data_IF_489351324037
#
_entry.id   IF_489351324037
#
_cell.length_a   1.000
_cell.length_b   1.000
_cell.length_c   1.000
_cell.angle_alpha   90.00
_cell.angle_beta   90.00
_cell.angle_gamma   90.00
#
_symmetry.space_group_name_H-M   'P 1'
#
loop_
_entity.id
_entity.type
_entity.pdbx_description
1 polymer ?
#
# COMPACT_ATOMS: atom_id res chain seq x y z
N UNK A 1 5.50 -16.60 20.41
CA UNK A 1 5.33 -16.90 19.12
C UNK A 1 3.93 -18.04 18.92
N UNK A 2 2.99 -17.65 18.53
CA UNK A 2 1.89 -18.40 17.83
C UNK A 2 2.39 -18.47 16.50
N UNK A 3 2.98 -20.39 15.91
CA UNK A 3 2.64 -19.95 14.50
C UNK A 3 1.54 -19.98 14.08
N UNK A 4 1.11 -18.92 12.89
CA UNK A 4 -0.13 -18.98 12.27
C UNK A 4 -0.08 -20.00 11.33
N UNK A 5 -0.27 -21.71 11.56
CA UNK A 5 -0.57 -22.36 10.32
C UNK A 5 -1.05 -21.39 9.30
N UNK A 6 -0.52 -20.70 8.66
CA UNK A 6 -1.00 -20.38 7.12
C UNK A 6 -1.49 -21.63 6.07
N UNK A 7 -3.33 -21.57 6.82
CA UNK A 7 -3.75 -22.41 5.94
C UNK A 7 -3.71 -22.23 4.49
N UNK A 8 -2.84 -22.58 3.99
CA UNK A 8 -2.87 -22.47 2.61
C UNK A 8 -3.86 -23.05 1.56
N UNK A 9 -5.40 -22.63 1.84
CA UNK A 9 -6.51 -22.83 0.68
C UNK A 9 -5.89 -23.10 -0.37
N UNK A 10 -6.35 -24.57 -0.65
CA UNK A 10 -5.88 -25.01 -1.97
C UNK A 10 -7.07 -23.95 -2.78
N UNK A 11 -5.89 -23.36 -3.65
CA UNK A 11 -6.44 -22.31 -4.56
C UNK A 11 -7.61 -23.34 -5.62
N UNK A 12 -9.21 -23.31 -5.46
CA UNK A 12 -9.69 -23.98 -6.00
C UNK A 12 -9.37 -23.89 -8.05
N UNK A 13 -8.68 -24.99 -9.13
CA UNK A 13 -8.77 -25.28 -9.79
C UNK A 13 -9.21 -25.93 -10.76
N UNK A 14 -10.77 -25.40 -10.19
CA UNK A 14 -11.80 -26.18 -10.76
C UNK A 14 -13.03 -24.82 -11.66
N UNK A 15 -12.15 -25.06 -13.09
CA UNK A 15 -13.38 -24.42 -13.92
C UNK A 15 -13.78 -25.71 -13.97
N UNK A 16 -15.51 -25.60 -13.83
CA UNK A 16 -16.30 -26.46 -13.76
C UNK A 16 -16.34 -27.09 -15.21
N UNK A 17 -15.18 -27.98 -15.90
CA UNK A 17 -14.77 -28.14 -17.21
C UNK A 17 -16.09 -29.97 -16.86
N UNK A 18 -16.38 -30.21 -15.91
CA UNK A 18 -16.94 -31.44 -15.97
C UNK A 18 -18.54 -31.60 -15.77
N UNK A 19 -19.16 -30.55 -15.80
CA UNK A 19 -20.51 -30.40 -14.99
C UNK A 19 -21.01 -30.46 -16.94
N UNK A 20 -21.96 -31.96 -16.98
CA UNK A 20 -22.32 -32.29 -17.78
C UNK A 20 -23.91 -32.00 -18.21
N UNK A 21 -24.48 -31.22 -17.45
CA UNK A 21 -26.00 -30.14 -16.81
C UNK A 21 -25.89 -28.58 -16.96
N UNK A 22 -27.52 -28.00 -16.37
CA UNK A 22 -27.76 -26.90 -16.42
C UNK A 22 -27.11 -26.37 -15.22
N UNK A 23 -25.45 -25.23 -14.93
CA UNK A 23 -25.01 -25.55 -13.54
C UNK A 23 -25.84 -24.01 -13.07
N UNK A 24 -26.34 -23.35 -13.78
CA UNK A 24 -27.19 -22.44 -13.18
C UNK A 24 -28.22 -22.72 -12.67
N UNK A 25 -29.18 -23.88 -12.83
CA UNK A 25 -29.80 -24.30 -11.95
C UNK A 25 -29.76 -24.53 -10.52
N UNK A 26 -28.23 -25.52 -10.44
CA UNK A 26 -28.08 -26.45 -9.63
C UNK A 26 -27.51 -25.10 -8.09
N UNK A 27 -26.77 -23.82 -9.31
CA UNK A 27 -26.21 -22.91 -8.24
C UNK A 27 -27.48 -21.94 -7.48
N UNK A 28 -28.38 -21.79 -8.18
CA UNK A 28 -29.59 -21.20 -7.92
C UNK A 28 -29.93 -22.08 -6.77
N UNK A 29 -30.44 -23.46 -7.16
CA UNK A 29 -31.57 -23.98 -5.98
C UNK A 29 -30.72 -24.12 -4.54
N UNK A 30 -29.13 -24.48 -4.70
CA UNK A 30 -28.26 -24.36 -3.35
C UNK A 30 -28.60 -23.13 -3.17
N UNK A 31 -28.27 -21.96 -3.84
CA UNK A 31 -28.39 -20.74 -2.88
C UNK A 31 -29.32 -20.74 -2.00
N UNK A 32 -30.76 -21.08 -2.84
CA UNK A 32 -32.24 -20.65 -2.30
C UNK A 32 -32.17 -21.69 -1.40
N UNK A 33 -32.26 -22.87 -1.42
CA UNK A 33 -32.28 -23.84 0.05
C UNK A 33 -31.29 -23.47 1.58
N UNK A 34 -30.30 -22.61 1.04
CA UNK A 34 -29.53 -21.80 2.26
C UNK A 34 -29.01 -20.40 2.21
N UNK A 35 -30.61 -20.01 1.54
CA UNK A 35 -30.38 -18.42 1.59
C UNK A 35 -30.26 -17.64 3.16
N UNK A 36 -30.95 -18.04 4.08
CA UNK A 36 -30.98 -17.43 5.32
C UNK A 36 -29.06 -17.55 5.85
N UNK A 37 -28.43 -18.49 5.42
CA UNK A 37 -26.94 -18.85 5.68
C UNK A 37 -26.25 -18.30 4.93
N UNK A 38 -26.33 -18.12 3.24
CA UNK A 38 -25.71 -17.24 2.56
C UNK A 38 -25.81 -15.99 2.94
N UNK A 39 -27.17 -15.23 3.19
CA UNK A 39 -27.07 -13.93 3.36
C UNK A 39 -26.62 -12.94 4.70
N UNK A 40 -26.60 -13.87 5.90
CA UNK A 40 -25.52 -13.85 6.80
C UNK A 40 -24.14 -13.06 6.44
N UNK A 41 -23.74 -13.82 5.69
CA UNK A 41 -22.40 -13.84 5.32
C UNK A 41 -21.88 -12.62 4.28
N UNK A 42 -22.96 -12.16 3.73
CA UNK A 42 -23.26 -11.20 2.40
C UNK A 42 -23.04 -9.75 3.14
N UNK A 43 -23.34 -8.60 2.27
CA UNK A 43 -23.31 -7.69 2.69
C UNK A 43 -22.16 -7.02 3.65
N UNK A 44 -20.57 -7.12 3.18
CA UNK A 44 -19.81 -6.92 3.88
C UNK A 44 -19.51 -5.06 3.18
N UNK A 45 -19.62 -4.26 4.26
CA UNK A 45 -19.35 -3.50 3.65
C UNK A 45 -18.16 -2.98 3.18
N UNK A 46 -18.28 -2.35 1.80
CA UNK A 46 -16.79 -2.36 0.68
C UNK A 46 -16.58 -0.52 1.23
N UNK A 47 -15.78 -0.66 1.46
CA UNK A 47 -14.95 0.55 0.55
C UNK A 47 -14.95 0.46 -0.84
N UNK A 48 -16.13 1.17 -2.12
CA UNK A 48 -15.70 0.91 -3.11
C UNK A 48 -16.25 2.47 -3.70
N UNK A 49 -14.97 3.11 -4.20
CA UNK A 49 -15.35 4.64 -4.97
C UNK A 49 -16.51 4.55 -5.85
N UNK A 50 -18.06 5.21 -5.79
CA UNK A 50 -18.93 5.58 -6.64
C UNK A 50 -18.34 5.40 -8.29
N UNK A 51 -18.22 4.90 -8.93
CA UNK A 51 -18.43 5.06 -10.96
C UNK A 51 -18.89 6.79 -11.07
N UNK A 52 -18.11 7.44 -11.06
CA UNK A 52 -18.95 8.66 -12.09
C UNK A 52 -18.22 10.07 -11.61
N UNK A 53 -17.06 10.27 -10.26
CA UNK A 53 -16.58 11.49 -9.96
C UNK A 53 -15.38 11.01 -10.90
N UNK A 54 -15.00 12.71 -11.68
CA UNK A 54 -13.98 12.35 -12.39
C UNK A 54 -12.56 11.98 -11.57
N UNK A 55 -11.89 11.24 -12.11
CA UNK A 55 -10.26 11.08 -11.28
C UNK A 55 -9.86 12.15 -10.56
N UNK A 56 -9.62 13.17 -11.14
CA UNK A 56 -9.53 15.17 -10.33
C UNK A 56 -10.23 14.67 -9.00
N UNK A 57 -11.73 14.63 -8.65
CA UNK A 57 -11.94 14.80 -6.91
C UNK A 57 -11.71 13.52 -6.27
N UNK A 58 -10.33 13.31 -5.39
CA UNK A 58 -10.34 13.61 -4.34
C UNK A 58 -10.67 11.97 -3.77
N UNK A 59 -9.23 11.09 -3.95
CA UNK A 59 -8.89 10.69 -2.64
C UNK A 59 -9.56 10.83 -1.48
N UNK A 60 -9.94 10.27 -0.31
CA UNK A 60 -9.87 10.61 0.70
C UNK A 60 -8.10 10.18 1.13
N UNK A 61 -7.84 11.07 1.60
CA UNK A 61 -5.88 11.47 1.19
C UNK A 61 -5.02 11.84 0.37
N UNK A 62 -5.34 12.30 -0.57
CA UNK A 62 -5.03 13.16 -1.23
C UNK A 62 -5.83 14.39 -1.29
N UNK A 63 -5.08 15.41 -0.72
CA UNK A 63 -5.72 16.59 -0.44
C UNK A 63 -4.92 17.55 -1.38
N UNK A 64 -6.08 18.40 -1.99
CA UNK A 64 -5.96 18.88 -3.06
C UNK A 64 -4.70 20.16 -2.36
N UNK A 65 -3.87 20.58 -3.07
CA UNK A 65 -3.00 22.02 -1.96
C UNK A 65 -3.92 22.87 -1.82
N UNK A 66 -4.90 23.47 -1.88
CA UNK A 66 -5.74 24.27 -1.57
C UNK A 66 -6.61 23.46 -0.29
N UNK A 67 -7.23 22.28 -0.42
CA UNK A 67 -7.51 21.23 0.90
C UNK A 67 -7.10 21.40 1.94
N UNK A 68 -5.40 21.47 1.70
CA UNK A 68 -4.52 20.95 2.63
C UNK A 68 -3.76 22.64 3.42
N UNK A 69 -4.28 23.67 2.49
CA UNK A 69 -4.84 24.77 3.20
C UNK A 69 -5.55 25.18 3.74
N UNK A 70 -6.80 24.70 3.39
CA UNK A 70 -7.93 24.78 4.16
C UNK A 70 -7.97 24.03 5.40
N UNK A 71 -7.41 23.14 5.01
CA UNK A 71 -8.15 21.82 6.53
C UNK A 71 -6.84 22.26 7.40
N UNK A 72 -6.55 23.44 7.83
CA UNK A 72 -5.12 23.73 8.51
C UNK A 72 -5.61 23.92 9.65
N UNK A 73 -5.39 23.18 11.22
CA UNK A 73 -5.50 23.72 12.70
C UNK A 73 -6.86 23.36 13.11
N UNK A 74 -6.83 22.08 13.47
CA UNK A 74 -7.03 21.98 14.91
C UNK A 74 -6.82 20.55 15.62
N UNK A 75 -7.01 20.31 16.75
CA UNK A 75 -6.95 18.95 17.71
C UNK A 75 -8.17 18.10 17.67
N UNK A 76 -9.50 18.82 16.82
CA UNK A 76 -10.29 17.62 16.19
C UNK A 76 -10.17 16.92 14.72
N UNK A 77 -9.08 17.87 14.06
CA UNK A 77 -8.90 16.72 12.85
C UNK A 77 -8.25 15.52 13.04
N UNK A 78 -7.50 15.59 13.62
CA UNK A 78 -6.43 14.66 14.52
C UNK A 78 -7.64 13.50 14.74
N UNK A 79 -8.57 14.08 15.89
CA UNK A 79 -9.52 13.23 16.19
C UNK A 79 -10.37 12.41 15.17
N UNK A 80 -10.78 13.60 14.23
CA UNK A 80 -11.28 13.03 12.93
C UNK A 80 -10.47 11.78 12.16
N UNK A 81 -9.40 11.79 11.90
CA UNK A 81 -8.58 11.39 11.19
C UNK A 81 -8.16 9.80 12.38
N UNK A 82 -8.05 9.57 13.00
CA UNK A 82 -8.34 9.03 14.24
C UNK A 82 -9.71 7.91 14.28
N UNK A 83 -10.71 8.51 14.04
CA UNK A 83 -12.16 8.14 14.14
C UNK A 83 -12.37 7.29 12.67
N UNK A 84 -11.79 8.09 11.69
CA UNK A 84 -11.92 7.87 10.43
C UNK A 84 -10.78 6.57 10.11
N UNK A 85 -10.05 6.53 10.76
CA UNK A 85 -9.21 5.43 11.32
C UNK A 85 -9.59 3.95 11.78
N UNK A 86 -10.42 4.38 12.72
CA UNK A 86 -10.78 3.11 13.28
C UNK A 86 -12.07 2.96 12.80
N UNK A 87 -12.85 3.52 11.94
CA UNK A 87 -13.74 3.38 11.39
C UNK A 87 -13.52 2.42 9.88
N UNK A 88 -12.61 2.88 9.36
CA UNK A 88 -11.49 1.48 7.96
C UNK A 88 -11.18 0.08 9.07
N UNK A 89 -10.49 0.31 10.13
CA UNK A 89 -10.35 -1.17 10.56
C UNK A 89 -11.41 -2.28 10.99
N UNK A 90 -12.57 -1.31 11.36
CA UNK A 90 -13.95 -1.85 11.72
C UNK A 90 -14.86 -2.46 9.87
N UNK A 91 -14.23 -1.76 9.17
CA UNK A 91 -14.83 -2.39 7.35
C UNK A 91 -13.91 -3.36 7.09
N UNK A 92 -12.48 -3.33 7.57
CA UNK A 92 -11.21 -4.31 6.71
C UNK A 92 -11.87 -5.74 7.73
N UNK A 93 -12.08 -5.11 9.49
CA UNK A 93 -12.19 -6.30 9.99
C UNK A 93 -13.32 -7.12 8.91
N UNK A 94 -14.42 -6.33 9.28
CA UNK A 94 -15.97 -7.15 8.93
C UNK A 94 -15.70 -7.81 7.48
N UNK A 95 -15.22 -7.30 6.41
CA UNK A 95 -14.93 -7.69 5.27
C UNK A 95 -14.42 -8.96 5.02
N UNK A 96 -12.99 -8.66 5.72
CA UNK A 96 -11.90 -10.40 5.85
C UNK A 96 -12.74 -10.77 7.24
N UNK A 97 -13.76 -11.28 7.86
CA UNK A 97 -14.10 -11.83 8.48
C UNK A 97 -15.74 -13.01 7.56
N UNK A 98 -16.14 -11.88 6.68
CA UNK A 98 -17.03 -12.57 6.34
C UNK A 98 -16.54 -13.51 5.13
N UNK A 99 -15.86 -13.11 3.98
CA UNK A 99 -15.26 -13.74 3.27
C UNK A 99 -14.51 -14.96 3.41
N UNK A 100 -13.73 -14.70 4.84
CA UNK A 100 -13.44 -16.36 5.51
C UNK A 100 -14.45 -17.28 5.56
N UNK A 101 -15.89 -16.75 6.52
CA UNK A 101 -16.48 -17.34 6.88
C UNK A 101 -17.73 -17.73 5.78
N UNK A 102 -17.74 -17.10 4.80
CA UNK A 102 -18.15 -17.22 3.48
C UNK A 102 -17.21 -18.92 2.98
N UNK A 103 -16.35 -18.59 3.00
CA UNK A 103 -15.09 -19.58 2.41
C UNK A 103 -15.29 -20.87 3.45
N UNK A 104 -15.49 -21.09 4.39
CA UNK A 104 -15.40 -22.34 5.56
C UNK A 104 -16.45 -22.50 5.24
N UNK A 105 -17.68 -21.75 4.70
CA UNK A 105 -19.44 -22.65 4.40
C UNK A 105 -19.25 -23.01 2.94
N UNK A 106 -18.51 -23.34 2.33
CA UNK A 106 -18.37 -24.15 0.99
C UNK A 106 -19.35 -22.93 0.05
N UNK A 107 -19.06 -21.98 0.07
CA UNK A 107 -19.28 -20.49 -0.51
C UNK A 107 -18.04 -19.59 -0.92
N UNK A 108 -18.26 -18.82 -2.24
CA UNK A 108 -17.30 -17.80 -2.94
C UNK A 108 -18.07 -16.53 -2.87
N UNK A 109 -17.31 -15.11 -2.69
CA UNK A 109 -17.49 -14.18 -2.44
C UNK A 109 -17.32 -13.33 -3.21
N UNK A 110 -18.38 -12.37 -4.03
CA UNK A 110 -18.57 -11.50 -5.36
C UNK A 110 -18.90 -10.56 -4.56
N UNK A 111 -18.34 -9.81 -5.16
CA UNK A 111 -18.96 -8.01 -5.32
C UNK A 111 -20.17 -8.06 -6.61
N UNK A 112 -21.52 -7.57 -6.16
CA UNK A 112 -22.47 -7.69 -7.03
C UNK A 112 -22.78 -5.78 -7.38
N UNK A 113 -23.13 -5.77 -8.11
CA UNK A 113 -23.48 -4.09 -8.82
C UNK A 113 -24.59 -3.85 -9.90
N UNK A 114 -25.29 -3.47 -9.63
CA UNK A 114 -26.76 -3.50 -10.21
C UNK A 114 -27.30 -1.91 -10.31
N UNK A 115 -28.64 -1.68 -11.39
CA UNK A 115 -28.56 -0.47 -11.69
C UNK A 115 -28.93 0.43 -10.50
N UNK A 116 -29.56 -0.15 -9.16
CA UNK A 116 -29.82 0.22 -8.08
C UNK A 116 -29.00 -0.05 -6.48
N UNK A 117 -27.43 0.00 -6.96
CA UNK A 117 -26.67 0.17 -6.25
C UNK A 117 -25.25 -1.20 -6.09
N UNK A 118 -24.51 -1.20 -5.03
CA UNK A 118 -23.42 -2.54 -5.00
C UNK A 118 -23.54 -2.69 -3.56
N UNK A 119 -22.84 -4.15 -3.19
CA UNK A 119 -22.92 -5.31 -2.49
C UNK A 119 -22.36 -5.97 -2.94
N UNK A 120 -22.15 -6.78 -1.78
CA UNK A 120 -21.43 -8.03 -1.55
C UNK A 120 -22.41 -9.53 -1.43
N UNK A 121 -22.25 -10.66 -1.83
CA UNK A 121 -22.72 -11.97 -1.96
C UNK A 121 -21.74 -12.80 -1.95
N UNK A 122 -22.45 -13.73 -0.86
CA UNK A 122 -21.62 -14.96 -0.12
C UNK A 122 -22.81 -16.08 -1.11
N UNK A 123 -22.15 -16.80 -2.04
CA UNK A 123 -22.45 -17.58 -3.01
C UNK A 123 -22.54 -18.88 -2.86
N UNK A 124 -23.01 -20.20 -3.38
CA UNK A 124 -22.08 -21.41 -3.21
C UNK A 124 -21.20 -21.48 -4.34
N UNK A 125 -20.17 -22.03 -3.96
CA UNK A 125 -18.44 -22.56 -4.28
C UNK A 125 -19.09 -22.86 -5.94
N UNK A 126 -19.69 -23.48 -6.72
CA UNK A 126 -20.09 -24.00 -7.79
C UNK A 126 -20.38 -22.89 -8.75
N UNK A 127 -20.88 -21.69 -8.65
CA UNK A 127 -21.84 -20.40 -9.19
C UNK A 127 -20.79 -19.75 -9.94
N UNK A 128 -20.36 -19.58 -10.97
CA UNK A 128 -20.00 -19.09 -11.85
C UNK A 128 -20.53 -17.65 -11.89
N UNK A 129 -19.54 -16.39 -12.37
CA UNK A 129 -19.96 -14.87 -12.41
C UNK A 129 -21.67 -14.94 -13.18
N UNK A 130 -21.30 -15.71 -14.31
CA UNK A 130 -22.77 -15.80 -15.35
C UNK A 130 -24.05 -16.14 -14.08
N UNK A 131 -24.06 -17.55 -13.36
CA UNK A 131 -24.55 -17.71 -12.42
C UNK A 131 -25.62 -16.90 -11.46
N UNK A 132 -24.15 -15.87 -11.12
CA UNK A 132 -24.60 -14.97 -10.12
C UNK A 132 -25.14 -14.14 -10.69
N UNK A 133 -24.76 -13.27 -11.52
CA UNK A 133 -25.25 -12.41 -12.40
C UNK A 133 -26.78 -12.56 -13.30
N UNK A 134 -27.50 -13.45 -13.62
CA UNK A 134 -28.39 -13.88 -13.96
C UNK A 134 -29.43 -14.76 -13.48
N UNK A 135 -29.14 -15.75 -12.31
CA UNK A 135 -30.21 -16.18 -11.02
C UNK A 135 -29.92 -15.90 -9.89
N UNK A 136 -28.82 -15.84 -9.29
CA UNK A 136 -28.43 -15.54 -7.65
C UNK A 136 -28.89 -14.27 -7.23
N UNK A 137 -28.49 -13.09 -8.13
CA UNK A 137 -28.71 -11.84 -7.97
C UNK A 137 -30.22 -11.30 -8.20
N UNK A 138 -30.82 -12.30 -9.03
CA UNK A 138 -32.55 -11.95 -9.16
C UNK A 138 -33.59 -12.38 -7.95
N UNK A 139 -32.89 -13.76 -7.51
CA UNK A 139 -33.51 -14.56 -6.24
C UNK A 139 -33.21 -13.33 -5.08
N UNK A 140 -32.24 -13.06 -5.08
CA UNK A 140 -31.62 -12.10 -3.85
C UNK A 140 -32.00 -10.64 -3.90
N UNK A 141 -32.22 -10.03 -4.74
CA UNK A 141 -33.45 -8.70 -5.40
C UNK A 141 -34.62 -9.05 -4.70
N UNK A 142 -35.12 -10.18 -5.26
CA UNK A 142 -36.69 -10.58 -5.11
C UNK A 142 -37.09 -10.58 -3.93
N UNK A 143 -35.82 -11.40 -2.62
CA UNK A 143 -36.26 -11.07 -1.15
C UNK A 143 -36.39 -10.30 -0.77
N UNK A 144 -34.98 -9.17 -1.26
CA UNK A 144 -34.26 -8.00 -0.13
C UNK A 144 -35.46 -6.88 -0.55
N UNK A 145 -35.23 -6.38 -1.83
CA UNK A 145 -36.03 -5.10 -2.87
C UNK A 145 -37.49 -5.31 -2.86
N UNK A 146 -38.41 -6.37 -2.38
CA UNK A 146 -39.22 -6.42 -2.92
C UNK A 146 -39.78 -5.03 -4.42
N UNK A 147 -39.16 -6.75 -5.29
CA UNK A 147 -39.44 -5.51 -7.14
C UNK A 147 -39.17 -7.08 -7.72
N UNK A 148 -40.14 -6.73 -8.48
CA UNK A 148 -40.29 -7.77 -9.48
C UNK A 148 -39.72 -7.36 -11.08
N UNK A 149 -39.13 -6.37 -10.86
CA UNK A 149 -37.89 -5.97 -12.08
C UNK A 149 -36.45 -7.05 -12.48
N UNK A 150 -36.31 -7.51 -13.70
CA UNK A 150 -34.79 -7.92 -13.53
C UNK A 150 -33.86 -6.61 -13.83
N UNK A 151 -33.47 -6.60 -12.78
CA UNK A 151 -31.73 -6.02 -12.50
C UNK A 151 -31.02 -6.35 -13.65
N UNK A 152 -30.41 -5.59 -13.93
CA UNK A 152 -29.05 -5.85 -14.64
C UNK A 152 -27.83 -5.53 -13.56
N UNK A 153 -27.47 -7.01 -13.99
CA UNK A 153 -26.16 -7.15 -12.65
C UNK A 153 -24.91 -7.60 -13.52
N UNK A 154 -23.66 -7.13 -12.69
CA UNK A 154 -22.41 -7.57 -12.68
C UNK A 154 -21.79 -7.74 -12.11
N UNK A 155 -21.37 -8.66 -12.09
CA UNK A 155 -20.66 -9.94 -10.79
C UNK A 155 -19.17 -9.98 -10.85
N UNK A 156 -18.54 -9.64 -9.66
CA UNK A 156 -16.97 -9.75 -9.71
C UNK A 156 -16.81 -10.57 -8.39
N UNK A 157 -15.70 -11.84 -8.19
CA UNK A 157 -15.57 -12.35 -7.50
C UNK A 157 -14.31 -11.40 -6.83
N UNK A 158 -14.49 -11.67 -5.20
CA UNK A 158 -13.80 -10.92 -4.14
C UNK A 158 -12.75 -12.36 -3.94
N UNK A 159 -11.71 -11.92 -3.38
CA UNK A 159 -10.42 -12.51 -2.78
C UNK A 159 -9.79 -12.23 -1.28
N UNK A 160 -8.46 -12.82 -0.30
CA UNK A 160 -8.42 -12.20 0.68
C UNK A 160 -6.90 -11.88 0.23
N UNK A 161 -6.70 -10.50 0.98
CA UNK A 161 -4.84 -9.75 0.46
C UNK A 161 -3.99 -10.74 1.09
N UNK A 162 -4.47 -12.24 1.96
CA UNK A 162 -3.79 -13.00 1.98
C UNK A 162 -2.70 -13.79 0.94
N UNK A 163 -3.87 -13.85 0.16
CA UNK A 163 -3.87 -15.26 -0.87
C UNK A 163 -2.62 -14.32 -2.77
N UNK A 164 -3.15 -12.80 -2.35
CA UNK A 164 -1.68 -11.66 -3.21
C UNK A 164 -0.67 -12.86 -3.15
N UNK A 165 0.04 -13.30 -3.92
CA UNK A 165 1.78 -13.12 -4.00
C UNK A 165 2.77 -12.40 -3.77
N UNK A 166 2.35 -11.80 -3.11
CA UNK A 166 3.54 -10.84 -2.89
C UNK A 166 4.46 -11.04 -1.63
N UNK A 167 5.98 -11.02 -1.84
CA UNK A 167 6.90 -11.45 -0.88
C UNK A 167 7.42 -10.60 -0.18
N UNK A 168 7.47 -8.99 -0.84
CA UNK A 168 7.97 -7.75 -0.25
C UNK A 168 7.13 -6.62 -1.12
N UNK A 169 7.32 -5.60 0.18
CA UNK A 169 6.87 -4.30 -0.84
C UNK A 169 8.21 -3.55 -0.54
N UNK A 170 8.31 -2.37 -1.43
CA UNK A 170 9.25 -1.41 -0.96
C UNK A 170 8.01 -0.02 -0.84
N UNK A 171 8.28 0.57 -0.02
CA UNK A 171 7.37 1.52 0.58
C UNK A 171 8.40 3.36 1.10
N UNK A 172 8.28 3.89 1.28
CA UNK A 172 9.26 5.15 1.27
C UNK A 172 8.50 6.49 0.80
N UNK A 173 9.13 7.16 2.05
CA UNK A 173 8.72 8.76 1.99
C UNK A 173 9.23 9.41 0.34
N UNK A 174 8.63 10.77 0.52
CA UNK A 174 8.98 11.21 -1.18
C UNK A 174 10.69 11.83 -0.50
N UNK A 175 11.72 11.62 -1.52
CA UNK A 175 13.07 12.04 -0.70
C UNK A 175 13.62 11.22 -0.44
N UNK A 176 13.00 10.00 0.12
CA UNK A 176 13.86 9.16 1.12
C UNK A 176 14.84 7.69 0.47
N UNK A 177 14.79 8.33 -0.53
CA UNK A 177 15.82 7.04 -1.79
C UNK A 177 14.84 6.05 -1.88
N UNK A 178 13.93 5.71 -2.16
CA UNK A 178 13.06 4.79 -1.62
C UNK A 178 12.84 4.42 -3.77
N UNK A 179 13.36 5.09 -4.98
CA UNK A 179 13.54 4.67 -5.92
C UNK A 179 14.98 4.01 -6.17
N UNK A 180 15.98 4.65 -5.33
CA UNK A 180 17.34 4.09 -5.58
C UNK A 180 17.14 2.49 -5.14
N UNK A 181 16.13 1.89 -4.07
CA UNK A 181 16.46 0.96 -3.28
C UNK A 181 15.62 -0.02 -4.46
N UNK A 182 14.81 0.50 -4.80
CA UNK A 182 13.55 -0.39 -5.78
C UNK A 182 14.85 -1.18 -7.04
N UNK A 183 15.82 0.29 -7.59
CA UNK A 183 16.92 0.12 -8.66
C UNK A 183 17.57 -1.28 -8.22
N UNK A 184 18.27 -0.78 -7.02
CA UNK A 184 19.11 -1.65 -6.11
C UNK A 184 19.00 -3.36 -6.23
N UNK A 185 17.26 -3.38 -5.46
CA UNK A 185 17.05 -4.66 -5.49
C UNK A 185 16.17 -4.90 -6.78
N UNK A 186 16.23 -4.54 -7.68
CA UNK A 186 15.44 -4.91 -8.98
C UNK A 186 16.86 -5.41 -9.80
N UNK A 187 18.49 -5.33 -9.35
CA UNK A 187 19.47 -5.35 -10.10
C UNK A 187 19.87 -7.04 -9.29
N UNK A 188 19.37 -7.41 -8.02
CA UNK A 188 19.52 -8.96 -7.96
C UNK A 188 18.83 -10.00 -8.42
N UNK A 189 19.50 -10.66 -8.68
CA UNK A 189 19.02 -11.93 -9.77
C UNK A 189 18.06 -13.08 -9.05
N UNK A 190 18.02 -12.72 -7.80
CA UNK A 190 16.53 -13.47 -6.97
C UNK A 190 15.39 -12.54 -6.87
N UNK A 191 15.34 -11.19 -7.02
CA UNK A 191 14.54 -10.38 -7.03
C UNK A 191 13.81 -10.00 -8.43
N UNK A 192 12.65 -10.32 -8.53
CA UNK A 192 11.20 -9.49 -9.45
C UNK A 192 10.77 -8.21 -8.93
N UNK A 193 10.14 -7.85 -9.65
CA UNK A 193 8.87 -6.30 -9.26
C UNK A 193 8.30 -7.13 -9.73
N UNK A 194 6.70 -6.66 -9.64
CA UNK A 194 5.44 -6.91 -10.32
C UNK A 194 5.65 -5.38 -11.40
N UNK A 195 5.82 -6.18 -12.81
CA UNK A 195 5.64 -5.24 -14.03
C UNK A 195 4.51 -5.14 -14.35
N UNK A 196 3.84 -3.66 -14.27
CA UNK A 196 2.38 -3.41 -14.47
C UNK A 196 1.52 -3.51 -16.08
N UNK A 197 3.27 -3.97 -17.03
CA UNK A 197 2.56 -4.70 -18.41
C UNK A 197 2.17 -5.94 -18.34
N UNK A 198 1.80 -6.93 -17.21
CA UNK A 198 1.18 -7.77 -16.73
C UNK A 198 -0.75 -7.42 -16.37
N UNK A 199 -0.74 -5.77 -16.68
CA UNK A 199 -2.29 -5.56 -16.24
C UNK A 199 -2.44 -4.31 -17.30
N UNK A 200 -1.72 -4.29 -18.25
CA UNK A 200 -2.31 -3.04 -19.38
C UNK A 200 -2.08 -1.73 -18.66
N UNK A 201 -1.44 -1.22 -17.60
CA UNK A 201 -1.90 -0.04 -17.08
C UNK A 201 -0.88 0.43 -16.13
N UNK A 202 -0.41 1.77 -15.89
CA UNK A 202 0.86 2.91 -15.48
C UNK A 202 0.75 2.20 -14.06
N UNK A 203 2.06 1.89 -13.85
CA UNK A 203 2.48 1.16 -12.26
C UNK A 203 1.62 2.20 -11.28
N UNK A 204 1.37 3.02 -11.14
CA UNK A 204 0.33 4.04 -10.13
C UNK A 204 -1.24 3.18 -10.20
N UNK A 205 -2.23 2.74 -11.32
CA UNK A 205 -3.41 3.09 -11.55
C UNK A 205 -3.75 1.67 -10.65
N UNK A 206 -3.40 0.49 -10.97
CA UNK A 206 -2.67 -1.03 -10.34
C UNK A 206 -3.17 -0.84 -8.94
N UNK A 207 -2.49 -0.06 -7.69
CA UNK A 207 -2.35 0.23 -7.11
C UNK A 207 -3.35 1.48 -6.31
N UNK A 208 -3.89 2.39 -7.39
CA UNK A 208 -5.22 3.00 -6.74
C UNK A 208 -6.25 2.50 -7.14
N UNK A 209 -6.41 1.20 -7.94
CA UNK A 209 -7.25 0.41 -7.72
C UNK A 209 -7.47 -0.73 -6.83
N UNK A 210 -6.30 -1.18 -6.73
CA UNK A 210 -6.27 -2.34 -5.52
C UNK A 210 -6.64 -1.08 -3.86
N UNK A 211 -6.27 -0.52 -3.56
CA UNK A 211 -6.35 0.64 -2.79
C UNK A 211 -7.29 1.19 -2.36
N UNK A 212 -8.20 0.84 -3.55
CA UNK A 212 -9.40 1.78 -3.29
C UNK A 212 -10.50 0.85 -2.86
N UNK A 213 -10.04 -0.55 -2.41
CA UNK A 213 -10.90 -1.87 -2.10
C UNK A 213 -10.87 -2.42 -0.81
N UNK A 214 -11.55 -3.24 0.31
CA UNK A 214 -11.43 -3.48 1.08
C UNK A 214 -10.66 -4.86 1.08
N UNK A 215 -11.58 -5.07 -0.07
CA UNK A 215 -10.84 -6.88 -0.59
C UNK A 215 -10.30 -6.84 -2.16
N UNK A 216 -9.33 -7.64 -2.88
CA UNK A 216 -9.38 -7.30 -4.37
C UNK A 216 -10.10 -8.42 -4.77
N UNK A 217 -10.29 -8.31 -5.91
CA UNK A 217 -10.59 -9.19 -6.77
C UNK A 217 -9.83 -10.54 -7.32
N UNK A 218 -10.47 -11.73 -7.00
CA UNK A 218 -9.88 -12.60 -7.40
C UNK A 218 -9.28 -12.95 -8.54
N UNK A 219 -9.85 -12.17 -9.44
CA UNK A 219 -9.25 -12.11 -11.33
C UNK A 219 -7.68 -11.18 -11.02
N UNK A 220 -7.70 -10.36 -10.13
CA UNK A 220 -6.61 -9.61 -9.80
C UNK A 220 -5.53 -10.51 -9.10
N UNK A 221 -5.95 -11.35 -8.02
CA UNK A 221 -4.44 -12.02 -7.39
C UNK A 221 -4.09 -13.19 -8.45
N UNK A 222 -5.56 -14.00 -8.95
CA UNK A 222 -5.07 -14.84 -10.11
C UNK A 222 -3.74 -14.38 -10.66
N UNK A 223 -3.71 -13.01 -11.47
CA UNK A 223 -2.86 -12.70 -12.10
C UNK A 223 -1.38 -12.69 -11.57
N UNK A 224 -1.66 -12.19 -10.80
CA UNK A 224 -0.38 -11.65 -9.97
C UNK A 224 -0.10 -13.66 -8.94
N UNK A 225 -0.68 -14.52 -8.94
CA UNK A 225 -0.29 -15.41 -8.61
C UNK A 225 0.31 -16.53 -9.68
N UNK A 226 -0.28 -16.14 -10.94
CA UNK A 226 0.06 -17.14 -12.76
C UNK A 226 1.73 -16.43 -12.36
N UNK A 227 1.90 -14.72 -12.43
CA UNK A 227 3.06 -14.09 -12.48
C UNK A 227 4.20 -14.55 -11.47
N UNK A 228 3.97 -15.15 -10.45
CA UNK A 228 4.81 -15.23 -9.34
C UNK A 228 5.53 -16.60 -8.96
N UNK A 229 4.19 -17.78 -9.88
CA UNK A 229 4.58 -19.46 -10.38
C UNK A 229 5.18 -19.13 -11.29
N UNK A 230 5.24 -18.17 -11.88
CA UNK A 230 6.21 -18.39 -13.25
C UNK A 230 7.28 -17.85 -13.09
N UNK A 231 7.51 -17.10 -12.12
CA UNK A 231 8.97 -16.75 -11.54
C UNK A 231 9.87 -17.87 -10.95
N UNK A 232 9.30 -18.10 -10.05
CA UNK A 232 9.50 -19.49 -9.12
C UNK A 232 9.95 -20.32 -10.08
N UNK A 233 9.51 -21.00 -10.71
CA UNK A 233 9.73 -21.88 -11.43
C UNK A 233 10.80 -21.34 -12.04
N UNK A 234 11.60 -20.09 -12.30
CA UNK A 234 12.87 -19.95 -12.88
C UNK A 234 13.87 -20.55 -11.97
N UNK A 235 15.27 -21.08 -12.96
CA UNK A 235 16.40 -21.21 -12.30
C UNK A 235 16.80 -20.34 -11.00
N UNK A 236 16.81 -20.77 -9.60
CA UNK A 236 17.20 -20.10 -8.90
C UNK A 236 16.28 -19.34 -7.70
N UNK A 237 14.96 -19.25 -8.15
CA UNK A 237 14.05 -18.67 -7.64
C UNK A 237 13.85 -17.09 -7.27
N UNK A 238 12.63 -16.20 -7.70
CA UNK A 238 12.22 -14.97 -7.65
C UNK A 238 11.34 -15.00 -6.36
N UNK A 239 11.71 -13.71 -5.56
CA UNK A 239 11.02 -13.31 -4.81
C UNK A 239 10.05 -12.10 -5.69
N UNK A 240 9.39 -11.98 -5.36
CA UNK A 240 8.53 -11.13 -5.89
C UNK A 240 7.65 -9.84 -4.95
N UNK A 241 8.29 -8.17 -5.77
CA UNK A 241 8.15 -7.27 -4.87
C UNK A 241 7.07 -6.22 -5.72
N UNK A 242 6.62 -5.40 -4.65
CA UNK A 242 6.35 -4.36 -5.40
C UNK A 242 6.64 -3.19 -4.79
N UNK A 243 6.86 -2.39 -5.84
CA UNK A 243 7.81 -1.11 -5.34
C UNK A 243 6.32 0.04 -5.72
N UNK A 244 6.35 0.55 -4.39
CA UNK A 244 5.10 1.54 -4.67
C UNK A 244 5.31 2.63 -3.34
N UNK A 245 6.20 3.96 -3.21
CA UNK A 245 6.66 5.17 -2.87
C UNK A 245 5.34 5.63 -2.05
N UNK A 246 4.00 5.85 -2.40
CA UNK A 246 2.79 6.17 -1.79
C UNK A 246 2.33 5.58 -0.88
N UNK A 247 2.65 4.24 -0.46
CA UNK A 247 1.98 3.13 0.32
C UNK A 247 1.86 4.15 1.75
N UNK A 248 3.44 5.03 1.99
CA UNK A 248 3.09 5.22 3.62
C UNK A 248 1.74 6.61 3.74
N UNK A 249 1.24 7.23 3.07
CA UNK A 249 0.23 7.80 3.34
C UNK A 249 -1.16 6.98 2.85
N UNK A 250 -1.02 6.23 2.14
CA UNK A 250 -2.05 5.41 1.72
C UNK A 250 -3.18 4.50 2.65
N UNK A 251 -3.40 5.15 3.69
CA UNK A 251 -4.47 4.19 4.99
C UNK A 251 -4.76 2.68 4.64
N UNK A 252 -5.58 2.94 3.83
CA UNK A 252 -6.28 1.70 2.78
C UNK A 252 -5.53 0.76 2.78
N UNK A 253 -4.56 1.08 2.03
CA UNK A 253 -3.36 0.36 1.74
C UNK A 253 -2.62 -0.20 2.29
N UNK A 254 -2.56 0.20 3.64
CA UNK A 254 -1.96 -0.07 4.64
C UNK A 254 -2.23 -0.94 5.73
N UNK A 255 -3.76 -0.71 5.70
CA UNK A 255 -4.55 -1.47 6.46
C UNK A 255 -5.01 -3.26 5.29
N UNK A 256 -4.87 -2.31 4.42
CA UNK A 256 -5.02 -4.05 3.04
C UNK A 256 -3.85 -4.92 3.51
N UNK A 257 -2.40 -4.18 3.01
CA UNK A 257 -1.21 -5.10 3.81
C UNK A 257 -1.21 -5.37 4.92
N UNK A 258 -1.65 -5.32 5.57
CA UNK A 258 -1.73 -5.46 7.07
C UNK A 258 -2.22 -7.40 7.06
N UNK A 259 -3.41 -7.28 6.55
CA UNK A 259 -3.98 -8.45 6.46
C UNK A 259 -3.24 -10.08 5.45
N UNK A 260 -1.75 -9.28 4.94
CA UNK A 260 -0.89 -10.36 4.12
C UNK A 260 0.43 -10.91 5.40
N UNK A 261 0.18 -12.02 6.25
CA UNK A 261 1.03 -12.21 6.90
C UNK A 261 2.58 -12.62 6.83
N UNK A 262 2.52 -13.34 5.25
CA UNK A 262 3.94 -13.33 4.56
C UNK A 262 4.55 -12.01 4.14
N UNK A 263 3.72 -11.02 4.21
CA UNK A 263 4.56 -9.84 3.36
C UNK A 263 5.48 -9.03 4.19
N UNK A 264 6.64 -8.94 3.83
CA UNK A 264 7.54 -8.06 4.04
C UNK A 264 7.69 -6.60 3.72
N UNK A 265 8.00 -5.61 4.59
CA UNK A 265 7.76 -4.11 4.52
C UNK A 265 9.33 -3.64 4.20
N UNK A 266 9.45 -2.96 3.23
CA UNK A 266 10.97 -2.40 3.23
C UNK A 266 10.43 -0.59 3.07
N UNK A 267 10.79 -0.08 4.40
CA UNK A 267 9.86 1.10 4.50
C UNK A 267 11.84 2.15 4.40
N UNK A 268 11.92 3.24 3.48
CA UNK A 268 12.89 3.60 3.19
C UNK A 268 12.33 5.25 4.38
N UNK A 269 13.90 5.66 4.87
CA UNK A 269 13.47 6.82 5.78
C UNK A 269 14.80 7.95 5.77
N UNK A 270 14.67 9.20 5.59
CA UNK A 270 15.73 10.35 5.81
C UNK A 270 15.04 11.05 6.73
N UNK A 271 16.29 11.98 7.47
CA UNK A 271 15.79 13.47 8.06
C UNK A 271 15.22 14.26 7.90
N UNK A 272 14.11 14.52 8.61
CA UNK A 272 12.82 15.84 8.60
C UNK A 272 13.18 15.99 7.81
N UNK A 273 14.48 17.29 8.12
CA UNK A 273 14.68 18.33 7.20
C UNK A 273 14.74 18.30 6.01
N UNK A 274 15.93 16.81 5.75
CA UNK A 274 16.34 16.56 4.27
C UNK A 274 14.93 16.26 3.31
N UNK A 275 13.92 15.38 4.10
CA UNK A 275 13.03 14.94 3.78
C UNK A 275 11.77 16.54 3.05
N UNK A 276 11.50 17.37 4.24
CA UNK A 276 11.38 18.55 3.65
C UNK A 276 12.16 19.28 2.75
N UNK A 277 12.77 19.59 2.67
CA UNK A 277 13.80 20.28 2.30
C UNK A 277 13.24 19.82 0.32
N UNK A 278 13.74 18.59 0.17
CA UNK A 278 13.13 17.93 -0.94
C UNK A 278 11.69 18.06 -1.46
N UNK A 279 11.03 18.39 -0.95
CA UNK A 279 9.28 18.53 -0.94
C UNK A 279 9.29 19.61 -1.50
N UNK A 280 10.16 20.53 -0.93
CA UNK A 280 9.88 22.70 -0.69
C UNK A 280 10.93 22.64 -2.31
N UNK A 281 11.92 21.97 -2.61
CA UNK A 281 12.59 22.06 -4.41
C UNK A 281 11.78 21.91 -5.37
N UNK A 282 10.86 20.37 -4.84
CA UNK A 282 10.04 19.27 -5.86
C UNK A 282 9.02 20.09 -6.67
N UNK A 283 8.34 21.19 -5.32
CA UNK A 283 7.43 21.92 -5.93
C UNK A 283 7.02 23.39 -6.46
N UNK A 284 8.22 24.18 -4.98
CA UNK A 284 7.93 25.68 -5.35
C UNK A 284 9.38 25.79 -5.88
N UNK A 285 10.70 25.52 -5.83
CA UNK A 285 11.56 26.12 -6.32
C UNK A 285 12.36 26.91 -5.96
N UNK A 286 12.12 27.60 -4.25
CA UNK A 286 12.48 28.74 -4.10
C UNK A 286 13.93 28.54 -4.68
N UNK A 287 14.01 30.43 -4.46
CA UNK A 287 15.14 31.47 -5.17
C UNK A 287 16.35 31.45 -3.21
N UNK A 288 17.71 31.96 -3.90
CA UNK A 288 18.13 31.89 -2.25
C UNK A 288 17.64 32.89 -1.41
N UNK A 289 16.96 34.06 -1.84
CA UNK A 289 15.91 35.16 -1.46
C UNK A 289 14.94 34.66 -0.95
N UNK A 290 14.50 34.05 -1.53
CA UNK A 290 12.85 33.69 -1.17
C UNK A 290 12.84 31.98 -0.09
N UNK A 291 13.87 31.54 -0.11
CA UNK A 291 13.83 30.29 0.76
C UNK A 291 13.11 30.40 1.93
N UNK A 292 13.75 31.42 3.00
CA UNK A 292 13.09 31.57 4.54
C UNK A 292 11.14 31.66 4.29
N UNK A 293 10.63 32.54 3.78
CA UNK A 293 9.44 32.90 3.26
C UNK A 293 8.74 31.58 2.73
N UNK A 294 9.14 30.84 1.46
CA UNK A 294 8.85 29.90 1.49
C UNK A 294 8.42 28.40 2.13
N UNK A 295 9.64 28.45 2.99
CA UNK A 295 9.91 27.32 3.79
C UNK A 295 8.98 27.81 5.25
N UNK A 296 8.92 29.38 5.56
CA UNK A 296 7.29 29.57 6.30
C UNK A 296 6.19 29.39 6.43
N UNK A 297 5.89 29.49 5.21
CA UNK A 297 4.54 29.68 4.49
C UNK A 297 4.01 28.08 4.24
N UNK A 298 5.51 26.95 4.30
CA UNK A 298 4.75 25.52 3.79
C UNK A 298 5.16 24.66 4.92
N UNK A 299 5.55 25.03 6.40
CA UNK A 299 5.72 24.71 7.53
C UNK A 299 4.54 24.39 8.22
N UNK A 300 3.86 23.09 8.21
CA UNK A 300 2.73 22.97 8.83
C UNK A 300 3.34 22.82 10.41
N UNK A 301 2.04 23.97 11.58
CA UNK A 301 2.66 23.65 12.96
C UNK A 301 2.48 22.21 13.73
N UNK A 302 1.32 21.31 12.86
CA UNK A 302 1.36 19.72 13.85
C UNK A 302 1.74 18.87 12.60
N UNK A 303 2.82 19.28 11.58
CA UNK A 303 3.01 18.03 10.76
C UNK A 303 3.76 17.40 11.39
N UNK A 304 4.46 17.27 12.38
CA UNK A 304 5.55 15.72 12.97
C UNK A 304 4.65 15.14 13.86
N UNK A 305 3.62 15.61 14.08
CA UNK A 305 2.44 14.55 15.13
C UNK A 305 1.85 13.90 13.99
N UNK A 306 1.41 14.42 13.05
CA UNK A 306 0.38 13.51 12.22
C UNK A 306 1.58 12.45 11.69
N UNK A 307 2.48 12.60 10.97
CA UNK A 307 3.86 11.89 10.62
C UNK A 307 3.88 10.65 11.73
N UNK A 308 4.39 11.20 13.27
CA UNK A 308 4.27 10.48 14.21
C UNK A 308 3.20 9.13 14.61
N UNK A 309 2.34 9.88 14.19
CA UNK A 309 0.77 8.89 13.97
C UNK A 309 0.92 7.44 13.27
N UNK A 310 1.37 8.23 11.90
CA UNK A 310 1.56 7.75 10.56
C UNK A 310 2.77 6.73 10.79
N UNK A 311 3.69 7.05 10.94
CA UNK A 311 4.84 6.16 11.53
C UNK A 311 4.12 4.95 12.87
N UNK A 312 3.34 5.25 13.56
CA UNK A 312 2.72 3.82 14.87
C UNK A 312 2.35 3.14 14.02
N UNK A 313 1.43 3.58 12.88
CA UNK A 313 1.12 2.84 12.14
C UNK A 313 1.68 1.27 11.53
N UNK A 314 3.13 2.08 11.17
CA UNK A 314 3.93 0.79 10.97
C UNK A 314 4.75 0.04 11.67
N UNK A 315 5.35 0.19 12.66
CA UNK A 315 5.36 -0.13 14.63
C UNK A 315 4.81 -1.27 14.51
N UNK A 316 3.65 -0.94 13.94
CA UNK A 316 2.35 -2.42 14.24
C UNK A 316 3.01 -3.64 14.00
N UNK A 317 3.64 -3.81 12.63
CA UNK A 317 3.83 -4.64 11.72
C UNK A 317 4.98 -5.58 12.19
N UNK A 318 6.00 -4.93 13.26
CA UNK A 318 6.56 -5.68 13.99
C UNK A 318 7.93 -6.23 13.51
N UNK A 319 8.23 -7.24 13.32
CA UNK A 319 9.35 -8.04 12.43
C UNK A 319 8.93 -7.79 11.08
N UNK A 320 7.82 -7.99 10.79
CA UNK A 320 7.42 -7.78 8.80
C UNK A 320 8.02 -6.55 8.74
N UNK A 321 8.66 -5.16 9.46
CA UNK A 321 9.07 -3.73 8.63
C UNK A 321 10.61 -3.98 8.98
N UNK A 322 11.63 -3.76 7.46
CA UNK A 322 12.61 -3.34 7.44
C UNK A 322 12.83 -1.87 7.53
N UNK A 323 13.15 -1.10 8.08
CA UNK A 323 13.62 0.38 8.04
C UNK A 323 14.70 0.48 7.55
N UNK A 324 14.79 1.28 6.46
CA UNK A 324 15.98 1.53 5.80
C UNK A 324 16.32 3.27 5.81
N UNK A 325 17.63 3.65 6.32
CA UNK A 325 18.21 4.81 6.41
C UNK A 325 18.34 5.12 5.35
N UNK A 326 18.82 6.28 4.52
CA UNK A 326 18.89 6.33 3.41
C UNK A 326 20.18 6.60 3.07
N UNK A 327 21.13 6.97 3.93
CA UNK A 327 22.31 7.37 3.93
C UNK A 327 23.42 6.48 4.49
N UNK A 328 22.76 5.39 5.37
CA UNK A 328 23.04 3.91 5.24
C UNK A 328 23.10 3.04 4.44
N UNK A 329 21.78 2.99 3.09
CA UNK A 329 21.97 2.32 1.84
C UNK A 329 23.03 1.98 1.18
N UNK A 330 23.82 2.28 0.89
CA UNK A 330 25.67 2.11 0.55
C UNK A 330 26.20 1.40 1.54
N UNK A 331 26.34 1.56 2.72
CA UNK A 331 26.26 0.53 3.56
C UNK A 331 26.78 -1.35 3.73
N UNK A 332 27.96 -1.73 3.55
CA UNK A 332 27.54 -3.40 3.59
C UNK A 332 27.01 -4.09 4.71
N UNK A 333 26.59 -3.42 5.88
CA UNK A 333 25.94 -4.06 7.14
C UNK A 333 24.32 -4.19 6.45
N UNK A 334 24.27 -2.75 6.17
CA UNK A 334 22.65 -2.40 5.82
C UNK A 334 22.06 -3.19 4.58
N UNK A 335 23.35 -3.28 3.73
CA UNK A 335 22.99 -4.26 2.31
C UNK A 335 22.99 -5.88 2.78
N UNK A 336 23.96 -6.25 3.34
CA UNK A 336 23.55 -7.91 4.01
C UNK A 336 22.41 -7.73 5.02
N UNK A 337 22.06 -6.86 5.76
CA UNK A 337 20.97 -6.81 6.66
C UNK A 337 19.42 -6.77 5.96
N UNK A 338 19.58 -6.22 4.69
CA UNK A 338 18.48 -6.07 3.80
C UNK A 338 18.17 -7.89 2.67
N UNK A 339 20.02 -8.52 2.33
CA UNK A 339 19.53 -9.19 2.24
C UNK A 339 19.00 -10.63 2.79
N UNK A 340 19.49 -10.73 4.41
CA UNK A 340 18.78 -11.35 5.34
C UNK A 340 17.62 -11.44 5.73
N UNK A 341 17.62 -10.10 5.57
CA UNK A 341 15.64 -10.03 5.85
C UNK A 341 14.57 -10.50 4.52
N UNK A 342 14.78 -10.58 3.64
CA UNK A 342 14.65 -10.47 2.27
C UNK A 342 14.44 -12.18 1.75
N UNK A 343 15.18 -13.07 2.79
CA UNK A 343 16.29 -14.66 2.66
C UNK A 343 16.62 -14.61 1.22
N UNK A 344 17.36 -13.20 0.65
CA UNK A 344 18.62 -13.37 -0.93
C UNK A 344 19.58 -13.99 -0.35
N UNK A 345 20.01 -14.25 -1.18
CA UNK A 345 22.00 -14.73 -1.36
C UNK A 345 22.78 -13.07 -1.28
N UNK A 346 23.50 -13.44 -0.53
CA UNK A 346 24.86 -12.00 -0.38
C UNK A 346 25.20 -11.59 -1.74
N UNK A 347 25.07 -10.27 -1.59
CA UNK A 347 25.13 -9.49 -2.68
C UNK A 347 26.63 -9.72 -3.40
N UNK A 348 27.21 -9.79 -4.34
CA UNK A 348 28.55 -9.62 -4.53
C UNK A 348 29.21 -8.26 -3.84
N UNK A 349 30.49 -8.42 -3.11
CA UNK A 349 31.11 -7.75 -2.55
C UNK A 349 31.40 -5.83 -3.26
N UNK A 350 31.30 -6.25 -4.79
CA UNK A 350 31.85 -5.31 -5.58
C UNK A 350 30.30 -4.39 -5.86
N UNK A 351 29.38 -4.79 -5.65
CA UNK A 351 28.04 -4.30 -5.78
C UNK A 351 28.16 -3.03 -4.93
N UNK A 352 27.72 -1.69 -5.32
CA UNK A 352 27.57 -0.87 -4.58
C UNK A 352 26.22 -0.04 -4.71
N UNK A 353 25.52 0.65 -3.82
CA UNK A 353 24.48 1.18 -3.88
C UNK A 353 24.75 2.82 -4.93
N UNK A 354 24.32 2.55 -6.22
CA UNK A 354 24.30 3.89 -6.62
C UNK A 354 22.97 4.65 -6.63
N UNK A 355 23.53 6.17 -5.94
CA UNK A 355 22.21 7.34 -5.75
C UNK A 355 21.47 7.95 -6.95
N UNK A 356 20.49 6.85 -7.61
CA UNK A 356 19.76 7.21 -8.67
C UNK A 356 18.73 8.49 -8.19
N UNK A 357 19.06 10.09 -8.90
CA UNK A 357 18.12 11.15 -9.05
C UNK A 357 18.90 11.88 -7.56
N UNK A 358 20.55 11.63 -7.78
CA UNK A 358 20.97 12.47 -7.00
C UNK A 358 21.59 13.76 -7.56
N UNK A 359 20.67 14.27 -8.76
CA UNK A 359 20.65 15.33 -9.41
C UNK A 359 19.82 16.67 -8.80
N UNK A 360 20.04 17.56 -8.64
CA UNK A 360 19.82 18.76 -8.26
C UNK A 360 20.74 19.53 -7.59
N UNK A 361 20.96 20.87 -8.01
CA UNK A 361 20.97 22.29 -6.92
C UNK A 361 20.79 21.44 -5.54
N UNK A 362 21.10 21.42 -4.21
CA UNK A 362 20.18 21.49 -3.08
C UNK A 362 19.83 22.94 -2.98
N UNK A 363 18.73 23.00 -2.23
CA UNK A 363 18.43 24.57 -1.69
C UNK A 363 19.46 25.49 -1.37
N UNK A 364 19.06 26.75 -1.49
CA UNK A 364 19.90 27.51 -0.04
C UNK A 364 19.85 26.85 0.94
N UNK A 365 18.54 26.20 1.64
CA UNK A 365 18.51 25.94 3.20
C UNK A 365 19.83 26.21 4.12
N UNK A 366 20.86 25.39 3.24
CA UNK A 366 22.03 25.29 4.72
C UNK A 366 22.76 26.56 4.64
N UNK A 367 22.79 27.52 3.68
CA UNK A 367 23.14 28.86 3.88
C UNK A 367 22.14 29.27 4.94
N UNK A 368 21.20 29.03 5.87
CA UNK A 368 19.80 29.91 6.83
C UNK A 368 20.42 28.65 7.73
N UNK A 369 21.46 28.72 8.72
CA UNK A 369 21.46 27.85 10.04
C UNK A 369 20.77 28.28 10.88
N UNK A 370 20.18 29.04 11.20
CA UNK A 370 18.55 29.63 11.68
C UNK A 370 17.62 29.13 11.89
N UNK A 371 17.03 28.67 10.28
CA UNK A 371 15.93 28.06 9.31
C UNK A 371 16.21 26.81 9.14
N UNK A 372 16.96 26.20 9.21
CA UNK A 372 17.63 24.72 10.05
C UNK A 372 17.35 24.19 10.84
N UNK A 373 18.19 24.94 12.46
CA UNK A 373 17.31 24.44 13.52
C UNK A 373 16.19 25.14 14.13
N UNK A 374 15.74 25.72 13.89
CA UNK A 374 13.83 25.81 13.93
C UNK A 374 13.31 24.83 13.22
N UNK A 375 13.61 24.24 11.48
CA UNK A 375 13.51 23.14 11.33
C UNK A 375 13.21 21.67 12.12
N UNK A 376 14.72 21.69 12.62
CA UNK A 376 15.02 20.58 13.59
C UNK A 376 14.59 20.74 15.08
N UNK A 377 13.96 21.93 15.55
CA UNK A 377 12.90 22.11 16.70
C UNK A 377 11.30 21.52 16.68
N UNK A 378 10.86 22.04 15.35
CA UNK A 378 9.60 21.60 14.47
C UNK A 378 9.70 20.46 14.47
N UNK A 379 10.53 19.63 13.97
CA UNK A 379 10.33 17.74 13.75
C UNK A 379 11.04 17.69 15.56
N UNK A 380 10.96 18.43 16.35
CA UNK A 380 11.68 17.43 17.61
C UNK A 380 10.89 15.83 17.43
N UNK A 381 9.57 16.14 17.60
CA UNK A 381 8.90 14.83 17.87
C UNK A 381 8.75 13.85 17.06
N UNK A 382 8.93 13.99 15.75
CA UNK A 382 9.64 13.15 15.00
C UNK A 382 11.07 12.65 15.25
N UNK A 383 11.99 13.20 15.39
CA UNK A 383 13.17 12.82 15.77
C UNK A 383 13.09 12.00 16.74
N UNK A 384 12.27 12.10 18.22
CA UNK A 384 12.31 11.64 18.94
C UNK A 384 11.82 10.49 18.85
N UNK A 385 10.94 10.08 17.97
CA UNK A 385 9.95 8.74 17.39
C UNK A 385 10.82 8.25 16.43
N UNK A 386 11.42 8.62 15.86
CA UNK A 386 12.55 7.97 14.62
C UNK A 386 14.15 7.27 16.00
N UNK A 387 14.23 8.13 16.41
CA UNK A 387 15.46 7.67 17.86
C UNK A 387 14.85 6.38 18.35
N UNK A 388 13.43 6.18 18.94
CA UNK A 388 13.24 5.19 19.76
C UNK A 388 13.22 4.41 18.83
N UNK A 389 12.60 4.37 17.67
CA UNK A 389 12.25 3.05 16.68
C UNK A 389 14.22 2.66 16.12
N UNK A 390 14.87 3.40 15.74
CA UNK A 390 16.10 3.00 15.21
C UNK A 390 17.33 2.72 16.30
N UNK A 391 17.22 3.41 17.33
CA UNK A 391 18.28 3.32 18.38
C UNK A 391 19.18 3.80 17.80
N UNK A 392 19.60 5.14 17.36
CA UNK A 392 20.95 5.34 16.65
C UNK A 392 21.10 6.90 17.29
N UNK A 393 22.17 6.96 17.17
CA UNK A 393 22.97 8.31 17.26
C UNK A 393 22.55 9.66 16.95
N UNK A 394 22.28 9.09 15.44
CA UNK A 394 22.03 10.71 14.34
C UNK A 394 20.70 10.85 14.48
N UNK A 395 19.71 10.28 14.89
CA UNK A 395 18.33 10.94 14.87
C UNK A 395 18.66 11.38 16.32
N UNK A 396 18.82 11.41 17.50
CA UNK A 396 19.09 12.08 18.32
C UNK A 396 19.80 13.00 18.88
N UNK A 397 21.12 12.94 18.08
CA UNK A 397 21.87 14.25 17.07
C UNK A 397 21.19 15.40 16.09
N UNK A 398 20.01 14.78 15.62
CA UNK A 398 19.45 15.42 14.72
C UNK A 398 20.14 15.84 13.42
N UNK A 399 20.98 15.15 13.04
CA UNK A 399 22.02 15.64 12.29
C UNK A 399 21.36 15.25 10.89
N UNK A 400 21.54 16.46 10.23
CA UNK A 400 20.59 16.80 9.01
C UNK A 400 21.93 16.73 7.72
N UNK A 401 21.77 16.77 6.21
CA UNK A 401 22.70 16.97 5.60
C UNK A 401 23.12 18.41 5.19
N UNK A 402 22.81 19.25 5.92
CA UNK A 402 23.57 20.45 6.26
C UNK A 402 24.58 20.74 6.71
N UNK A 403 24.81 19.52 8.29
CA UNK A 403 26.00 19.39 9.37
C UNK A 403 26.91 18.91 8.27
N UNK A 404 26.94 18.30 7.73
CA UNK A 404 27.62 17.34 6.58
C UNK A 404 28.43 17.83 5.61
N UNK A 405 29.85 18.22 6.62
CA UNK A 405 31.19 19.30 5.47
C UNK A 405 30.90 18.29 4.44
N UNK A 406 31.15 17.21 3.97
CA UNK A 406 31.21 16.17 2.76
C UNK A 406 30.37 16.47 1.67
N UNK A 407 29.02 16.96 2.08
CA UNK A 407 27.72 17.08 1.23
C UNK A 407 27.83 18.48 0.70
N UNK A 408 28.53 19.51 1.25
CA UNK A 408 28.52 20.64 0.79
C UNK A 408 29.05 21.57 0.00
N UNK A 409 30.08 20.65 -0.40
CA UNK A 409 31.15 20.79 -1.44
C UNK A 409 31.22 20.13 -2.82
N UNK A 410 30.41 18.70 -2.91
CA UNK A 410 30.06 17.82 -3.99
C UNK A 410 29.45 18.39 -5.21
N UNK A 411 30.06 19.04 -5.85
CA UNK A 411 28.89 19.15 -7.28
C UNK A 411 29.14 17.29 -8.00
N UNK A 412 28.10 16.95 -7.98
CA UNK A 412 27.49 16.12 -8.61
C UNK A 412 27.24 16.38 -10.03
N UNK A 413 28.00 15.77 -10.74
CA UNK A 413 27.78 15.46 -12.62
C UNK A 413 27.20 14.40 -12.78
N UNK A 414 26.25 14.81 -14.18
CA UNK A 414 25.01 13.83 -14.24
C UNK A 414 25.18 12.22 -14.01
N UNK A 415 26.44 11.38 -13.92
CA UNK A 415 26.20 9.96 -14.34
C UNK A 415 26.81 9.46 -13.10
N UNK A 416 27.42 9.90 -11.99
CA UNK A 416 28.40 9.04 -11.41
C UNK A 416 28.52 9.86 -9.69
N UNK A 417 27.64 9.67 -8.74
CA UNK A 417 28.84 10.44 -7.34
C UNK A 417 28.71 8.67 -6.84
N UNK A 418 29.97 8.23 -6.62
CA UNK A 418 30.75 7.36 -5.96
C UNK A 418 30.71 7.48 -4.68
#
# INVERSE_FOLDING_TARGET
MRAWHVLIWPLPTYLCSECIGDCASECKARYEADFDHFRRMSFAQLHTHERGVPMHEKFPGFLSAEEVNRLKHSAEKLEQDRQKGAELDAIFADATQKILTCWSSGGRFWYLETDRGSGTLCVPELCSAGDVETAVAQSFLARVATTDHEALATARELSHWADLALDFVVVGMDGCASTALHRFLHSHTQVAFTNLSLFNVDEDFFLQELGRQTLPFASQVQRLQDFHERLSQQRGGRIVGLYQPYIWTAETLLRALAYNPGLKVLLTLCDPVDRFERRMHGQWKPTAETVREAFYAQLPDEASVELVEKWRAWAGYGDRVLLLEKHSLDSPNTIQRLARFLGLRAYPKKKRFHRYNARGSRSSLCKHRDLVQDLKERFSAEYTFLHELFGGDRFQHRQTACDRLEDVGAQCVKERCS
#
